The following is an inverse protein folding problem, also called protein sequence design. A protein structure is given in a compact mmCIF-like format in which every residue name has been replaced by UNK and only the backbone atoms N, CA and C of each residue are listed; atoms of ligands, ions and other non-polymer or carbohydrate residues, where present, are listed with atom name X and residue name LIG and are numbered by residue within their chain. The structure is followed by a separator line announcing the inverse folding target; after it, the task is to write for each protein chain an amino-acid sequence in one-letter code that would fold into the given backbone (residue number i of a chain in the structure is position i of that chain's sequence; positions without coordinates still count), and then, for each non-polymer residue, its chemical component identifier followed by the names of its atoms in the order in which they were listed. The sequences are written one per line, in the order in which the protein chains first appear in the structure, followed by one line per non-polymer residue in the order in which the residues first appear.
data_IF_940827255758
#
_entry.id   IF_940827255758
#
_cell.length_a   1.000
_cell.length_b   1.000
_cell.length_c   1.000
_cell.angle_alpha   90.00
_cell.angle_beta   90.00
_cell.angle_gamma   90.00
#
_symmetry.space_group_name_H-M   'P 1'
#
loop_
_entity.id
_entity.type
_entity.pdbx_description
1 polymer ?
#
# COMPACT_ATOMS: atom_id res chain seq x y z
N UNK A 1 -1.87 5.10 2.86
CA UNK A 1 -0.90 5.98 3.23
C UNK A 1 0.23 4.72 3.00
N UNK A 2 0.99 4.95 1.94
CA UNK A 2 2.22 3.97 1.36
C UNK A 2 3.21 4.30 1.83
N UNK A 3 4.27 3.46 2.54
CA UNK A 3 5.87 4.10 2.85
C UNK A 3 6.73 3.26 2.62
N UNK A 4 7.63 3.97 1.40
CA UNK A 4 8.36 3.18 0.67
C UNK A 4 9.62 4.03 1.48
N UNK A 5 10.85 3.22 1.00
CA UNK A 5 11.73 3.80 1.67
C UNK A 5 12.76 5.38 0.93
N UNK A 6 13.03 5.80 1.19
CA UNK A 6 13.87 6.93 1.40
C UNK A 6 14.57 7.84 2.57
N UNK A 7 15.84 7.38 3.02
CA UNK A 7 16.05 8.01 4.32
C UNK A 7 17.39 8.56 4.31
N UNK A 8 17.20 10.04 3.70
CA UNK A 8 18.72 10.65 4.36
C UNK A 8 18.02 12.34 5.17
N UNK A 9 17.52 12.08 5.88
CA UNK A 9 17.56 13.85 6.38
C UNK A 9 16.79 13.48 7.24
N UNK A 10 17.38 14.40 8.61
CA UNK A 10 16.77 14.41 10.41
C UNK A 10 15.27 14.69 10.64
N UNK A 11 14.54 13.77 10.76
CA UNK A 11 12.95 14.19 11.58
C UNK A 11 11.89 13.46 11.47
N UNK A 12 11.51 12.53 11.68
CA UNK A 12 10.64 10.92 11.86
C UNK A 12 9.51 11.66 11.16
N UNK A 13 8.68 12.31 10.00
CA UNK A 13 7.73 12.59 9.70
C UNK A 13 7.39 11.04 8.62
N UNK A 14 6.83 10.27 9.30
CA UNK A 14 5.95 9.38 7.90
C UNK A 14 5.58 9.78 6.64
N UNK A 15 6.38 9.61 5.80
CA UNK A 15 6.25 10.42 4.45
C UNK A 15 4.79 9.57 3.83
N UNK A 16 3.96 9.88 3.90
CA UNK A 16 2.67 9.66 2.91
C UNK A 16 2.72 9.60 1.78
N UNK A 17 2.79 8.05 1.33
CA UNK A 17 2.74 8.29 -0.34
C UNK A 17 1.38 8.32 -0.46
N UNK A 18 0.73 8.56 -1.80
CA UNK A 18 -0.31 8.16 -2.48
C UNK A 18 -0.18 8.02 -3.78
N UNK A 19 -0.81 6.69 -3.90
CA UNK A 19 -1.61 6.22 -5.40
C UNK A 19 -2.40 5.74 -6.05
N UNK A 20 -2.92 6.40 -7.08
CA UNK A 20 -4.49 6.04 -7.93
C UNK A 20 -3.95 4.88 -8.66
N UNK A 21 -4.93 4.17 -8.55
CA UNK A 21 -5.18 2.55 -8.88
C UNK A 21 -5.35 2.68 -10.58
N UNK A 22 -4.93 2.47 -11.67
CA UNK A 22 -5.28 2.18 -12.69
C UNK A 22 -6.11 1.19 -13.56
N UNK A 23 -7.08 1.18 -15.09
CA UNK A 23 -7.90 0.12 -15.12
C UNK A 23 -6.58 -1.42 -15.20
N UNK A 24 -5.33 -1.14 -15.79
CA UNK A 24 -4.59 -2.35 -15.41
C UNK A 24 -3.95 -3.10 -14.65
N UNK A 25 -4.45 -2.02 -13.26
CA UNK A 25 -3.82 -2.53 -11.75
C UNK A 25 -5.42 -2.74 -11.42
N UNK A 26 -6.70 -2.78 -11.90
CA UNK A 26 -7.85 -2.98 -11.17
C UNK A 26 -8.06 -4.04 -11.02
N UNK A 27 -9.11 -5.00 -10.21
CA UNK A 27 -9.42 -6.45 -10.04
C UNK A 27 -8.47 -6.99 -9.03
N UNK A 28 -7.20 -6.85 -9.11
CA UNK A 28 -5.88 -6.93 -8.16
C UNK A 28 -6.19 -7.26 -7.16
N UNK A 29 -5.48 -8.11 -6.33
CA UNK A 29 -5.93 -8.02 -4.86
C UNK A 29 -4.84 -6.90 -4.49
N UNK A 30 -5.51 -6.25 -3.35
CA UNK A 30 -4.22 -5.38 -2.55
C UNK A 30 -3.13 -5.86 -2.11
N UNK A 31 -3.00 -7.32 -1.56
CA UNK A 31 -1.77 -8.09 -1.20
C UNK A 31 -0.92 -8.05 -2.11
N UNK A 32 -1.58 -8.72 -3.41
CA UNK A 32 -0.70 -9.18 -4.74
C UNK A 32 0.05 -7.63 -5.25
N UNK A 33 -0.79 -6.40 -5.24
CA UNK A 33 -0.31 -5.11 -5.56
C UNK A 33 1.04 -4.82 -4.89
N UNK A 34 0.63 -4.65 -3.48
CA UNK A 34 1.72 -4.12 -3.16
C UNK A 34 2.87 -5.48 -2.51
N UNK A 35 2.86 -6.38 -2.87
CA UNK A 35 3.82 -7.29 -3.08
C UNK A 35 4.31 -7.51 -4.39
N UNK A 36 4.18 -7.16 -5.76
CA UNK A 36 4.46 -6.92 -7.01
C UNK A 36 5.19 -5.68 -6.63
N UNK A 37 4.89 -4.29 -5.74
CA UNK A 37 5.37 -2.91 -5.79
C UNK A 37 5.86 -3.02 -4.74
N UNK A 38 6.73 -3.34 -4.08
CA UNK A 38 7.35 -3.45 -2.52
C UNK A 38 8.13 -4.60 -2.76
N UNK A 39 9.15 -4.81 -3.87
CA UNK A 39 10.04 -5.62 -4.07
C UNK A 39 10.72 -6.22 -2.99
N UNK A 40 11.04 -7.30 -2.74
CA UNK A 40 12.15 -7.49 -1.56
C UNK A 40 11.40 -7.81 -0.37
N UNK A 41 10.16 -7.27 -0.07
CA UNK A 41 9.78 -7.10 1.47
C UNK A 41 8.52 -8.33 1.52
N UNK A 42 8.75 -8.58 2.75
CA UNK A 42 9.02 -10.21 3.25
C UNK A 42 7.22 -10.45 3.16
N UNK A 43 5.96 -11.25 2.67
CA UNK A 43 5.08 -11.54 2.87
C UNK A 43 4.65 -11.01 4.54
N UNK A 44 5.15 -11.25 5.55
CA UNK A 44 4.54 -11.05 6.79
C UNK A 44 4.33 -9.28 7.16
N UNK A 45 5.36 -8.52 6.54
CA UNK A 45 5.30 -7.31 6.82
C UNK A 45 4.09 -6.68 5.70
N UNK A 46 3.99 -7.12 4.72
CA UNK A 46 3.16 -6.80 3.92
C UNK A 46 1.75 -6.87 4.49
N UNK A 47 1.24 -7.99 5.62
CA UNK A 47 0.64 -8.43 6.28
C UNK A 47 0.06 -7.52 7.34
N UNK A 48 0.87 -7.02 7.99
CA UNK A 48 1.56 -6.25 9.16
C UNK A 48 1.38 -5.01 8.96
N UNK A 49 1.33 -4.38 8.01
CA UNK A 49 1.24 -3.01 7.28
C UNK A 49 -0.65 -3.35 7.23
N UNK A 50 -1.15 -3.83 6.55
CA UNK A 50 -2.77 -4.16 6.16
C UNK A 50 -3.00 -4.09 7.77
N UNK A 51 -3.19 -4.79 8.44
CA UNK A 51 -3.65 -5.50 9.91
C UNK A 51 -3.04 -3.67 10.89
N UNK A 52 -2.10 -3.25 10.41
CA UNK A 52 -1.80 -2.20 11.86
C UNK A 52 -2.80 -0.88 10.70
N UNK A 53 -3.08 -0.81 9.55
CA UNK A 53 -4.01 0.10 8.63
C UNK A 53 -3.11 1.37 8.25
N UNK A 54 -1.45 0.96 8.08
CA UNK A 54 -0.95 1.99 7.24
C UNK A 54 -0.92 1.76 6.15
N UNK A 55 -1.21 0.77 5.47
CA UNK A 55 -1.84 0.61 4.38
C UNK A 55 -3.52 1.38 4.17
N UNK A 56 -4.20 1.75 3.57
CA UNK A 56 -5.56 2.45 3.63
C UNK A 56 -5.99 2.16 2.00
N UNK A 57 -7.31 2.62 1.58
CA UNK A 57 -7.77 2.56 0.04
C UNK A 57 -8.72 3.37 0.75
N UNK A 58 -9.04 4.66 -0.19
CA UNK A 58 -9.76 5.74 -0.16
C UNK A 58 -9.86 6.42 1.39
N UNK A 59 -8.67 6.49 1.45
CA UNK A 59 -8.72 6.31 3.66
C UNK A 59 -9.43 5.83 4.54
N UNK A 60 -9.59 4.73 3.67
CA UNK A 60 -10.71 3.30 4.79
C UNK A 60 -9.37 2.22 4.95
N UNK A 61 -9.42 1.61 5.98
CA UNK A 61 -9.23 0.40 6.41
C UNK A 61 -9.50 -0.69 5.29
N UNK A 62 -8.78 -1.66 5.02
CA UNK A 62 -9.49 -2.90 4.20
C UNK A 62 -8.29 -4.14 4.87
N UNK A 63 -8.92 -5.26 4.10
CA UNK A 63 -8.67 -6.71 4.36
C UNK A 63 -7.34 -6.68 3.11
N UNK A 64 -6.56 -7.70 3.15
CA UNK A 64 -5.60 -8.63 2.40
C UNK A 64 -6.57 -8.88 0.86
N UNK A 65 -7.65 -9.45 0.94
CA UNK A 65 -8.48 -9.96 0.29
C UNK A 65 -9.39 -8.39 -0.77
N UNK A 66 -8.96 -7.52 -0.49
CA UNK A 66 -9.70 -6.74 -1.19
C UNK A 66 -8.94 -6.59 -2.35
N UNK A 67 -10.29 -6.27 -3.89
CA UNK A 67 -10.18 -6.18 -5.14
C UNK A 67 -9.77 -4.37 -5.23
N UNK A 68 -9.15 -3.73 -5.96
CA UNK A 68 -8.61 -2.70 -6.51
C UNK A 68 -9.69 -2.27 -7.49
N UNK A 69 -10.40 -1.63 -7.03
CA UNK A 69 -10.91 -0.71 -8.70
C UNK A 69 -9.73 0.61 -9.07
N UNK A 70 -10.34 0.61 -10.70
CA UNK A 70 -9.67 1.90 -11.20
C UNK A 70 -10.27 3.37 -10.41
N UNK A 71 -9.34 3.97 -9.83
CA UNK A 71 -9.29 5.43 -9.56
C UNK A 71 -9.32 5.41 -7.83
N UNK A 72 -9.35 4.28 -7.45
CA UNK A 72 -8.92 3.64 -5.83
C UNK A 72 -7.48 4.84 -5.70
N UNK A 73 -7.86 5.14 -4.43
CA UNK A 73 -5.97 5.88 -3.86
C UNK A 73 -6.36 5.17 -2.68
N UNK A 74 -4.20 4.39 -3.08
CA UNK A 74 -3.98 4.01 -1.99
C UNK A 74 -2.66 4.41 -0.83
#
# INVERSE_FOLDING_TARGET
MVVAPGNTGRGHTSDVSFLVISDDEAGQRIDNFLLARLKGVPKSRIYRLLRKGEVRVNKGRIKPEYRLAAGDTV
#
